data_IF_361048588760
#
_entry.id   IF_361048588760
#
_cell.length_a   1.000
_cell.length_b   1.000
_cell.length_c   1.000
_cell.angle_alpha   90.00
_cell.angle_beta   90.00
_cell.angle_gamma   90.00
#
_symmetry.space_group_name_H-M   'P 1'
#
loop_
_entity.id
_entity.type
_entity.pdbx_description
1 polymer ?
#
# COMPACT_ATOMS: atom_id res chain seq x y z
N UNK A 1 9.23 12.24 17.15
CA UNK A 1 9.21 10.85 17.72
C UNK A 1 9.07 10.18 18.89
N UNK A 2 8.99 8.90 18.45
CA UNK A 2 8.75 7.67 19.84
C UNK A 2 9.54 8.14 21.08
N UNK A 3 10.45 8.37 20.66
CA UNK A 3 11.43 8.71 21.59
C UNK A 3 12.82 9.96 22.18
N UNK A 4 11.81 10.60 21.93
CA UNK A 4 12.53 12.52 22.15
C UNK A 4 12.28 13.05 23.34
N UNK A 5 13.06 13.72 24.25
CA UNK A 5 13.15 14.32 25.35
C UNK A 5 12.15 15.23 25.26
N UNK A 6 11.34 15.99 26.10
CA UNK A 6 10.52 16.65 26.25
C UNK A 6 11.27 17.73 26.27
N UNK A 7 10.76 18.58 25.58
CA UNK A 7 11.12 20.34 25.04
C UNK A 7 11.85 20.50 23.98
N UNK A 8 12.41 19.05 23.20
CA UNK A 8 13.03 19.34 21.87
C UNK A 8 12.37 19.83 20.62
N UNK A 9 13.27 20.65 20.24
CA UNK A 9 12.16 21.32 18.93
C UNK A 9 13.33 20.76 17.63
N UNK A 10 12.66 20.25 16.72
CA UNK A 10 13.39 20.07 15.40
C UNK A 10 12.72 21.34 14.42
N UNK A 11 13.56 21.41 13.52
CA UNK A 11 13.31 22.41 12.22
C UNK A 11 14.20 21.36 11.15
N UNK A 12 13.31 22.02 9.56
CA UNK A 12 14.32 21.86 8.76
C UNK A 12 14.09 23.02 7.20
N UNK A 13 15.11 22.77 6.66
CA UNK A 13 15.02 23.68 6.00
C UNK A 13 14.16 23.06 4.49
N UNK A 14 13.76 21.93 4.54
CA UNK A 14 12.78 20.89 3.79
C UNK A 14 11.87 20.36 4.28
N UNK A 15 11.42 19.42 3.76
CA UNK A 15 9.86 18.54 4.35
C UNK A 15 10.56 17.76 5.62
N UNK A 16 9.98 17.97 6.40
CA UNK A 16 10.43 17.11 7.66
C UNK A 16 9.78 16.01 7.73
N UNK A 17 8.53 15.46 7.12
CA UNK A 17 7.58 14.70 7.19
C UNK A 17 7.83 13.86 6.05
N UNK A 18 6.99 12.88 5.71
CA UNK A 18 6.63 12.44 4.26
C UNK A 18 5.41 12.66 3.80
N UNK A 19 5.77 12.94 2.60
CA UNK A 19 4.24 13.43 1.90
C UNK A 19 3.31 11.98 2.01
N UNK A 20 1.89 12.38 2.02
CA UNK A 20 1.13 11.33 1.83
C UNK A 20 0.44 11.46 0.47
N UNK A 21 -0.37 10.03 -0.38
CA UNK A 21 -1.10 10.14 -1.46
C UNK A 21 -2.32 8.95 -1.53
N UNK A 22 -3.30 9.36 -1.27
CA UNK A 22 -4.27 7.94 -1.88
C UNK A 22 -4.50 7.64 -3.13
N UNK A 23 -5.29 6.61 -3.01
CA UNK A 23 -5.33 5.81 -4.44
C UNK A 23 -6.67 5.24 -4.01
N UNK A 24 -7.84 5.11 -5.10
CA UNK A 24 -9.40 3.70 -4.92
C UNK A 24 -8.72 3.26 -6.16
N UNK A 25 -8.81 1.95 -5.78
CA UNK A 25 -9.00 0.75 -7.03
C UNK A 25 -10.25 -0.04 -7.30
N UNK A 26 -11.02 0.30 -8.45
CA UNK A 26 -11.81 -0.95 -8.51
C UNK A 26 -11.50 -2.06 -9.24
N UNK A 27 -11.67 -3.36 -8.52
CA UNK A 27 -11.54 -4.68 -9.17
C UNK A 27 -12.65 -5.27 -9.59
N UNK A 28 -12.98 -5.14 -10.56
CA UNK A 28 -14.37 -5.77 -11.51
C UNK A 28 -13.83 -7.18 -12.25
N UNK A 29 -14.61 -7.69 -11.00
CA UNK A 29 -15.15 -9.61 -11.63
C UNK A 29 -16.37 -10.30 -12.46
N UNK A 30 -16.54 -11.25 -12.66
CA UNK A 30 -17.45 -11.69 -13.29
C UNK A 30 -18.63 -12.62 -12.32
N UNK A 31 -19.36 -12.47 -12.10
CA UNK A 31 -20.15 -12.71 -10.89
C UNK A 31 -20.73 -14.51 -12.07
N UNK A 32 -20.47 -15.49 -11.00
CA UNK A 32 -21.17 -16.68 -11.35
C UNK A 32 -21.56 -17.49 -10.25
N UNK A 33 -22.21 -19.21 -10.68
CA UNK A 33 -22.50 -19.75 -9.82
C UNK A 33 -21.63 -19.99 -9.18
N UNK A 34 -21.31 -20.07 -7.88
CA UNK A 34 -20.73 -20.55 -6.66
C UNK A 34 -19.81 -22.51 -7.01
N UNK A 35 -20.96 -23.02 -7.21
CA UNK A 35 -20.12 -24.36 -7.40
C UNK A 35 -19.50 -24.98 -9.09
N UNK A 36 -19.84 -23.15 -10.07
CA UNK A 36 -18.70 -23.50 -10.76
C UNK A 36 -17.89 -22.17 -11.18
N UNK A 37 -16.90 -22.11 -10.55
CA UNK A 37 -15.75 -21.15 -10.80
C UNK A 37 -15.32 -20.74 -12.04
N UNK A 38 -15.08 -21.46 -12.23
CA UNK A 38 -14.37 -21.76 -13.76
C UNK A 38 -15.39 -21.04 -14.69
N UNK A 39 -16.70 -20.23 -14.69
CA UNK A 39 -17.56 -19.46 -15.39
C UNK A 39 -17.57 -18.01 -15.11
N UNK A 40 -16.51 -18.11 -13.74
CA UNK A 40 -16.54 -17.02 -13.46
C UNK A 40 -15.88 -16.00 -13.42
N UNK A 41 -15.14 -14.87 -12.79
CA UNK A 41 -14.02 -14.09 -12.53
C UNK A 41 -13.62 -13.46 -11.14
N UNK A 42 -13.53 -14.13 -10.14
CA UNK A 42 -13.50 -13.74 -8.74
C UNK A 42 -12.79 -12.43 -8.59
N UNK A 43 -13.41 -11.31 -8.02
CA UNK A 43 -13.04 -10.10 -8.06
C UNK A 43 -12.26 -10.20 -6.35
N UNK A 44 -12.36 -11.14 -5.58
CA UNK A 44 -11.98 -11.12 -4.35
C UNK A 44 -10.42 -11.94 -4.27
N UNK A 45 -10.48 -12.63 -4.80
CA UNK A 45 -9.26 -13.32 -5.29
C UNK A 45 -8.36 -12.53 -5.78
N UNK A 46 -8.88 -11.88 -7.48
CA UNK A 46 -7.93 -10.83 -7.70
C UNK A 46 -7.60 -10.18 -6.77
N UNK A 47 -7.93 -9.25 -5.87
CA UNK A 47 -7.58 -8.03 -4.87
C UNK A 47 -6.94 -8.53 -3.86
N UNK A 48 -7.17 -9.49 -3.45
CA UNK A 48 -6.47 -10.56 -2.76
C UNK A 48 -5.19 -10.84 -3.06
N UNK A 49 -4.92 -11.11 -4.10
CA UNK A 49 -3.18 -11.14 -5.09
C UNK A 49 -2.61 -9.72 -4.94
N UNK A 50 -3.62 -9.16 -5.51
CA UNK A 50 -2.97 -7.60 -5.34
C UNK A 50 -2.40 -7.00 -4.52
N UNK A 51 -3.08 -7.14 -3.49
CA UNK A 51 -2.56 -6.34 -2.07
C UNK A 51 -1.42 -7.17 -1.28
N UNK A 52 -1.09 -8.64 -1.65
CA UNK A 52 -0.04 -9.48 -1.82
C UNK A 52 1.09 -8.42 -2.35
N UNK A 53 0.56 -8.57 -3.72
CA UNK A 53 1.83 -8.19 -4.45
C UNK A 53 2.02 -6.68 -4.66
N UNK A 54 1.17 -5.70 -4.03
CA UNK A 54 1.61 -4.39 -3.63
C UNK A 54 2.81 -4.07 -2.34
N UNK A 55 2.76 -4.96 -1.21
CA UNK A 55 3.50 -5.43 -0.49
C UNK A 55 5.09 -4.92 -0.86
N UNK A 56 5.44 -5.84 -1.79
CA UNK A 56 6.60 -5.84 -2.34
C UNK A 56 7.11 -4.36 -2.95
N UNK A 57 6.14 -4.29 -3.54
CA UNK A 57 7.09 -2.46 -3.97
C UNK A 57 7.77 -2.00 -2.86
N UNK A 58 7.21 -1.36 -1.53
CA UNK A 58 7.96 -0.94 -1.01
C UNK A 58 9.26 -1.75 -0.13
N UNK A 59 8.81 -3.11 0.04
CA UNK A 59 9.50 -3.49 0.66
C UNK A 59 10.72 -4.40 0.11
N UNK A 60 10.82 -3.90 -1.83
CA UNK A 60 12.37 -4.56 -2.49
C UNK A 60 12.21 -3.60 -3.72
N UNK A 61 11.52 -2.70 -3.63
CA UNK A 61 11.81 -1.57 -5.12
C UNK A 61 12.44 -0.28 -4.65
N UNK A 62 11.95 0.44 -3.36
CA UNK A 62 12.28 1.33 -2.95
C UNK A 62 13.64 1.05 -2.06
N UNK A 63 15.00 1.92 -2.09
CA UNK A 63 16.23 1.70 -0.98
C UNK A 63 15.04 2.15 0.59
N UNK A 64 15.26 1.33 1.37
CA UNK A 64 14.69 1.63 2.48
C UNK A 64 15.70 2.82 3.61
N UNK A 65 17.15 2.48 2.81
CA UNK A 65 18.37 3.71 3.37
C UNK A 65 18.17 5.34 2.63
N UNK A 66 17.63 5.21 1.67
CA UNK A 66 17.48 6.49 1.08
C UNK A 66 16.39 6.99 1.51
N UNK A 67 16.30 8.31 1.87
CA UNK A 67 14.96 8.80 2.19
C UNK A 67 14.45 9.69 0.18
N UNK A 68 13.43 9.99 0.32
CA UNK A 68 12.72 10.41 -1.03
C UNK A 68 13.08 11.88 -0.88
#
# INVERSE_FOLDING_TARGET
MPDEKLGTIRYAKASMMAGNAAITVDITGLGGHGASPHLANDAIVAASQFVVASQSIVSRRIDPQKPP
#
